data_IF_878288811580
#
_entry.id   IF_878288811580
#
_cell.length_a   1.000
_cell.length_b   1.000
_cell.length_c   1.000
_cell.angle_alpha   90.00
_cell.angle_beta   90.00
_cell.angle_gamma   90.00
#
_symmetry.space_group_name_H-M   'P 1'
#
loop_
_entity.id
_entity.type
_entity.pdbx_description
1 polymer ?
#
# COMPACT_ATOMS: atom_id res chain seq x y z
N UNK A 1 2.91 -9.08 14.01
CA UNK A 1 3.27 -9.71 13.05
C UNK A 1 2.57 -10.48 12.13
N UNK A 2 2.29 -9.55 10.60
CA UNK A 2 1.41 -9.57 9.51
C UNK A 2 0.77 -10.79 9.26
N UNK A 3 0.36 -11.66 9.86
CA UNK A 3 0.22 -13.33 9.23
C UNK A 3 0.61 -13.58 7.58
N UNK A 4 1.27 -12.35 7.06
CA UNK A 4 1.34 -13.23 5.61
C UNK A 4 3.36 -13.79 5.72
N UNK A 5 3.15 -14.88 4.93
CA UNK A 5 4.79 -15.41 4.63
C UNK A 5 5.71 -14.05 4.13
N UNK A 6 6.72 -14.31 4.39
CA UNK A 6 7.36 -13.28 4.05
C UNK A 6 7.67 -13.31 2.54
N UNK A 7 7.83 -14.53 2.06
CA UNK A 7 7.58 -14.82 0.70
C UNK A 7 6.56 -14.56 0.11
N UNK A 8 5.47 -14.28 0.46
CA UNK A 8 4.16 -13.75 0.06
C UNK A 8 4.48 -12.21 -0.68
N UNK A 9 4.99 -11.59 0.98
CA UNK A 9 4.46 -10.85 0.58
C UNK A 9 5.75 -9.82 -0.45
N UNK A 10 7.02 -10.23 -0.63
CA UNK A 10 7.81 -10.20 -1.47
C UNK A 10 7.47 -10.14 -2.79
N UNK A 11 6.54 -11.33 -3.09
CA UNK A 11 5.94 -11.48 -4.27
C UNK A 11 4.75 -10.66 -5.16
N UNK A 12 4.16 -10.21 -4.00
CA UNK A 12 3.07 -8.82 -3.72
C UNK A 12 3.64 -7.55 -4.07
N UNK A 13 4.85 -7.24 -3.41
CA UNK A 13 5.69 -6.19 -3.64
C UNK A 13 6.19 -6.31 -5.30
N UNK A 14 6.80 -7.16 -5.87
CA UNK A 14 7.54 -7.40 -7.29
C UNK A 14 6.12 -7.26 -8.29
N UNK A 15 4.83 -7.83 -8.10
CA UNK A 15 4.72 -7.30 -9.08
C UNK A 15 3.56 -5.90 -8.77
N UNK A 16 3.31 -5.28 -7.83
CA UNK A 16 3.26 -4.22 -7.70
C UNK A 16 4.40 -3.35 -8.86
N UNK A 17 5.25 -3.57 -7.92
CA UNK A 17 6.82 -2.72 -8.58
C UNK A 17 6.90 -3.02 -10.37
N UNK A 18 6.52 -4.12 -10.77
CA UNK A 18 6.17 -4.57 -12.09
C UNK A 18 5.09 -3.46 -12.45
N UNK A 19 3.79 -3.50 -12.13
CA UNK A 19 2.90 -2.42 -12.36
C UNK A 19 3.16 -1.33 -12.90
N UNK A 20 3.75 -0.94 -11.81
CA UNK A 20 4.46 0.83 -11.50
C UNK A 20 5.23 0.76 -12.43
N UNK A 21 6.10 0.21 -12.92
CA UNK A 21 7.07 0.00 -14.27
C UNK A 21 6.23 0.21 -15.20
N UNK A 22 5.18 -0.75 -15.39
CA UNK A 22 4.15 -0.42 -16.84
C UNK A 22 3.65 0.83 -16.67
N UNK A 23 3.35 0.98 -16.08
CA UNK A 23 2.43 2.33 -15.84
C UNK A 23 3.72 3.93 -16.33
N UNK A 24 3.04 4.86 -17.18
CA UNK A 24 3.95 5.85 -17.80
C UNK A 24 4.44 6.99 -16.55
N UNK A 25 5.42 7.11 -15.89
CA UNK A 25 5.95 7.61 -14.80
C UNK A 25 5.21 8.72 -14.45
N UNK A 26 4.62 8.54 -13.12
CA UNK A 26 3.43 8.96 -12.37
C UNK A 26 4.38 10.39 -12.46
N UNK A 27 3.27 11.50 -13.04
CA UNK A 27 3.35 12.18 -12.76
C UNK A 27 4.17 13.49 -11.07
N UNK A 28 3.38 12.35 -9.95
CA UNK A 28 3.70 12.86 -8.99
C UNK A 28 4.33 11.45 -8.18
N UNK A 29 6.02 11.85 -7.56
CA UNK A 29 5.83 11.01 -6.86
C UNK A 29 5.36 10.79 -5.80
N UNK A 30 4.63 9.02 -5.19
CA UNK A 30 3.93 8.55 -4.10
C UNK A 30 4.69 9.42 -2.78
N UNK A 31 3.95 9.55 -1.86
CA UNK A 31 4.94 10.17 -0.66
C UNK A 31 5.05 8.65 0.17
N UNK A 32 4.99 7.49 -0.10
CA UNK A 32 5.07 5.92 0.73
C UNK A 32 5.62 5.36 -0.89
N UNK A 33 7.11 4.69 -0.07
CA UNK A 33 7.71 3.90 -0.64
C UNK A 33 6.14 2.43 -0.84
N UNK A 34 6.21 1.84 -2.22
CA UNK A 34 5.55 0.57 -2.51
C UNK A 34 5.43 -0.61 -1.51
N UNK A 35 6.94 -0.75 -0.73
CA UNK A 35 6.47 -1.88 0.05
C UNK A 35 5.48 -1.14 1.30
N UNK A 36 5.42 0.00 1.58
CA UNK A 36 4.30 0.64 2.52
C UNK A 36 3.32 0.50 2.42
N UNK A 37 2.82 1.13 0.71
CA UNK A 37 1.39 0.54 0.00
C UNK A 37 1.07 -0.58 0.64
N UNK A 38 1.78 -1.54 0.00
CA UNK A 38 1.20 -3.25 0.10
C UNK A 38 1.19 -3.37 1.29
N UNK A 39 1.74 -2.57 2.79
CA UNK A 39 1.56 -3.10 3.89
C UNK A 39 0.83 -2.47 4.36
N UNK A 40 0.03 -1.40 4.35
CA UNK A 40 -0.72 -0.71 4.27
C UNK A 40 -2.57 -1.67 3.96
N UNK A 41 -2.27 -1.96 2.93
CA UNK A 41 -3.22 -2.78 2.59
C UNK A 41 -3.72 -4.13 2.99
N UNK A 42 -2.50 -4.62 3.63
CA UNK A 42 -2.80 -5.98 4.21
C UNK A 42 -3.28 -5.70 5.45
N UNK A 43 -2.59 -4.90 6.02
CA UNK A 43 -3.15 -4.26 7.58
C UNK A 43 -5.03 -3.98 7.44
N UNK A 44 -5.57 -3.11 6.25
CA UNK A 44 -6.45 -2.88 5.89
C UNK A 44 -7.67 -4.23 5.95
N UNK A 45 -7.20 -5.23 4.82
CA UNK A 45 -7.57 -6.63 4.59
C UNK A 45 -7.53 -7.32 5.89
N UNK A 46 -6.82 -6.86 6.76
CA UNK A 46 -6.59 -8.25 7.86
C UNK A 46 -6.84 -7.48 8.87
N UNK A 47 -7.68 -6.63 9.31
CA UNK A 47 -7.60 -6.11 10.79
C UNK A 47 -9.04 -5.05 10.49
N UNK A 48 -9.57 -4.75 9.20
CA UNK A 48 -10.73 -3.72 8.94
C UNK A 48 -10.92 -2.47 9.52
N UNK A 49 -9.37 -2.12 9.51
CA UNK A 49 -9.24 -0.59 10.57
C UNK A 49 -9.45 0.16 9.61
N UNK A 50 -10.09 0.91 9.61
CA UNK A 50 -10.54 2.51 9.07
C UNK A 50 -9.78 2.95 8.32
N UNK A 51 -9.84 3.52 7.09
CA UNK A 51 -8.93 4.75 6.41
C UNK A 51 -8.59 5.64 7.78
N UNK A 52 -8.98 5.93 8.03
CA UNK A 52 -8.66 7.48 9.15
C UNK A 52 -7.51 6.74 10.24
N UNK A 53 -8.05 6.02 11.18
CA UNK A 53 -7.18 5.04 11.58
C UNK A 53 -5.54 4.80 11.17
N UNK A 54 -5.80 4.58 9.88
CA UNK A 54 -4.30 3.82 8.99
C UNK A 54 -3.45 5.27 8.81
N UNK A 55 -4.15 6.08 8.38
CA UNK A 55 -3.72 7.48 8.07
C UNK A 55 -3.06 8.33 8.97
N UNK A 56 -3.97 8.15 10.02
CA UNK A 56 -3.10 8.59 11.85
C UNK A 56 -2.00 7.97 11.77
N UNK A 57 -1.81 6.72 11.25
CA UNK A 57 -0.38 5.93 12.07
C UNK A 57 0.38 6.16 10.94
N UNK A 58 0.14 6.48 9.93
CA UNK A 58 1.09 6.57 8.50
C UNK A 58 1.38 8.03 8.15
N UNK A 59 0.60 9.39 8.98
CA UNK A 59 0.50 10.49 8.89
C UNK A 59 -0.01 11.02 7.40
N UNK A 60 -1.05 10.29 6.71
CA UNK A 60 -1.69 10.47 5.29
C UNK A 60 -3.10 11.05 6.13
N UNK A 61 -3.76 11.38 5.15
CA UNK A 61 -5.14 11.97 4.85
C UNK A 61 -5.71 10.50 4.45
N UNK A 62 -7.33 10.38 5.39
CA UNK A 62 -8.13 9.32 4.60
C UNK A 62 -8.06 9.51 3.17
N UNK A 63 -8.28 10.33 2.39
CA UNK A 63 -8.35 10.32 0.94
C UNK A 63 -7.12 9.58 0.00
N UNK A 64 -5.91 9.87 0.64
CA UNK A 64 -4.41 9.26 -0.12
C UNK A 64 -4.63 7.71 0.61
N UNK A 65 -4.88 7.32 1.95
CA UNK A 65 -5.14 5.74 2.16
C UNK A 65 -5.69 5.59 0.94
N UNK A 66 -7.23 6.00 1.32
CA UNK A 66 -7.74 5.10 0.10
C UNK A 66 -7.86 5.00 -1.32
N UNK A 67 -6.86 5.87 -2.20
CA UNK A 67 -6.45 6.02 -3.02
C UNK A 67 -5.68 5.45 -3.07
N UNK A 68 -4.67 5.00 -2.31
CA UNK A 68 -3.49 3.72 -2.30
C UNK A 68 -4.50 2.56 -2.06
N UNK A 69 -5.17 2.49 -1.59
CA UNK A 69 -5.34 1.07 -1.66
C UNK A 69 -6.28 0.90 -2.82
N UNK A 70 -6.72 1.37 -3.51
CA UNK A 70 -7.77 1.43 -4.83
C UNK A 70 -6.78 1.10 -6.31
N UNK A 71 -5.48 1.87 -6.06
CA UNK A 71 -4.26 1.71 -6.71
C UNK A 71 -3.79 0.56 -6.84
N UNK A 72 -3.22 -0.61 -5.86
CA UNK A 72 -2.90 -1.66 -6.02
C UNK A 72 -3.88 -2.82 -6.29
#
# INVERSE_FOLDING_TARGET
MTGVSRKTFELMVDVVKADAQKKKKPVRRPKLIIEDQVLMVIQYWREYRTYYHIGSDWGLSESAVCRTVYKI
#
